data_IF_939029987033
#
_entry.id   IF_939029987033
#
_cell.length_a   1.000
_cell.length_b   1.000
_cell.length_c   1.000
_cell.angle_alpha   90.00
_cell.angle_beta   90.00
_cell.angle_gamma   90.00
#
_symmetry.space_group_name_H-M   'P 1'
#
loop_
_entity.id
_entity.type
_entity.pdbx_description
1 polymer ?
#
# COMPACT_ATOMS: atom_id res chain seq x y z
N UNK A 1 21.32 -12.51 -19.23
CA UNK A 1 19.79 -11.67 -19.42
C UNK A 1 18.81 -11.74 -18.44
N UNK A 2 18.76 -10.91 -17.10
CA UNK A 2 17.86 -11.14 -16.01
C UNK A 2 16.38 -10.80 -16.51
N UNK A 3 16.16 -11.59 -16.42
CA UNK A 3 14.44 -11.88 -16.61
C UNK A 3 13.55 -10.66 -15.67
N UNK A 4 13.31 -9.69 -15.70
CA UNK A 4 12.26 -8.40 -14.97
C UNK A 4 11.07 -9.30 -15.04
N UNK A 5 10.99 -10.29 -13.54
CA UNK A 5 9.76 -11.41 -13.72
C UNK A 5 9.06 -10.20 -12.57
N UNK A 6 8.20 -9.19 -12.61
CA UNK A 6 6.99 -8.69 -11.83
C UNK A 6 6.43 -10.70 -11.83
N UNK A 7 6.08 -11.17 -10.51
CA UNK A 7 5.14 -12.00 -10.82
C UNK A 7 4.15 -12.02 -10.69
N UNK A 8 3.39 -11.16 -11.66
CA UNK A 8 2.02 -11.50 -11.73
C UNK A 8 1.55 -12.86 -11.73
N UNK A 9 1.24 -13.17 -10.74
CA UNK A 9 0.14 -14.38 -10.66
C UNK A 9 -1.16 -13.94 -11.52
N UNK A 10 -1.46 -14.59 -12.78
CA UNK A 10 -2.26 -14.37 -13.52
C UNK A 10 -3.48 -15.48 -12.86
N UNK A 11 -4.20 -16.24 -13.75
CA UNK A 11 -5.71 -16.55 -13.04
C UNK A 11 -4.83 -17.76 -13.14
N UNK A 12 -4.08 -18.69 -13.22
CA UNK A 12 -3.44 -19.71 -12.81
C UNK A 12 -2.58 -20.82 -12.25
N UNK A 13 -2.31 -20.09 -10.96
CA UNK A 13 -1.57 -20.71 -9.88
C UNK A 13 -1.96 -21.15 -8.89
N UNK A 14 -1.87 -21.87 -7.99
CA UNK A 14 -1.93 -22.33 -7.30
C UNK A 14 -2.63 -21.70 -5.33
N UNK A 15 -1.77 -20.42 -5.51
CA UNK A 15 -1.96 -19.28 -4.55
C UNK A 15 -2.95 -18.49 -4.66
N UNK A 16 -3.24 -18.25 -3.59
CA UNK A 16 -4.08 -16.85 -3.12
C UNK A 16 -3.56 -15.26 -4.00
N UNK A 17 -4.92 -15.18 -4.62
CA UNK A 17 -4.03 -14.04 -5.54
C UNK A 17 -4.13 -12.57 -4.37
N UNK A 18 -2.98 -12.00 -4.40
CA UNK A 18 -3.42 -10.82 -3.74
C UNK A 18 -2.92 -9.51 -4.42
N UNK A 19 -2.79 -8.75 -3.85
CA UNK A 19 -1.95 -7.17 -4.05
C UNK A 19 -0.86 -7.32 -4.55
N UNK A 20 -0.28 -7.27 -5.88
CA UNK A 20 1.50 -6.97 -6.22
C UNK A 20 1.45 -5.87 -6.27
N UNK A 21 2.75 -5.36 -5.32
CA UNK A 21 3.42 -4.07 -5.79
C UNK A 21 4.22 -4.45 -6.82
N UNK A 22 4.72 -3.54 -7.71
CA UNK A 22 5.81 -3.32 -8.65
C UNK A 22 6.80 -2.96 -8.20
N UNK A 23 7.47 -3.67 -6.87
CA UNK A 23 8.80 -3.47 -6.27
C UNK A 23 9.46 -4.34 -6.87
N UNK A 24 11.07 -3.47 -7.41
CA UNK A 24 12.11 -4.43 -7.62
C UNK A 24 12.10 -5.90 -6.34
N UNK A 25 11.91 -6.99 -6.81
CA UNK A 25 11.95 -7.88 -6.10
C UNK A 25 13.58 -8.43 -5.35
N UNK A 26 14.29 -7.56 -6.13
CA UNK A 26 16.14 -7.61 -5.43
C UNK A 26 16.49 -6.82 -4.83
N UNK A 27 15.80 -5.79 -4.68
CA UNK A 27 16.26 -4.41 -4.50
C UNK A 27 15.55 -3.72 -3.38
N UNK A 28 16.15 -3.38 -2.06
CA UNK A 28 15.55 -2.61 -1.01
C UNK A 28 15.02 -1.52 -1.55
N UNK A 29 14.16 -1.23 -1.75
CA UNK A 29 13.21 -0.15 -2.36
C UNK A 29 12.76 1.11 -0.86
N UNK A 30 13.69 2.05 -1.02
CA UNK A 30 13.25 2.83 0.03
C UNK A 30 12.47 4.21 0.14
N UNK A 31 11.37 4.14 -1.15
CA UNK A 31 10.11 5.32 -1.59
C UNK A 31 9.42 4.75 -0.54
N UNK A 32 9.00 6.04 0.09
CA UNK A 32 7.75 6.23 0.84
C UNK A 32 7.24 7.40 0.46
N UNK A 33 5.58 6.77 1.04
CA UNK A 33 4.98 8.04 0.75
C UNK A 33 4.22 8.19 2.09
N UNK A 34 4.24 9.75 2.35
CA UNK A 34 3.27 10.45 3.52
C UNK A 34 1.57 10.48 2.88
N UNK A 35 0.93 9.84 3.86
CA UNK A 35 -0.83 9.26 3.47
C UNK A 35 -1.63 10.02 4.60
N UNK A 36 -2.67 10.87 4.38
CA UNK A 36 -3.55 10.84 5.29
C UNK A 36 -4.77 10.86 4.81
N UNK A 37 -5.93 9.68 5.87
CA UNK A 37 -6.63 9.32 5.36
C UNK A 37 -7.94 9.08 6.46
N UNK A 38 -8.58 8.96 6.32
CA UNK A 38 -9.95 8.57 7.34
C UNK A 38 -10.45 7.20 7.06
N UNK A 39 -10.01 6.83 8.12
CA UNK A 39 -11.05 4.95 8.02
C UNK A 39 -12.00 4.84 9.04
N UNK A 40 -13.24 4.99 9.07
CA UNK A 40 -14.67 4.89 9.90
C UNK A 40 -14.86 3.19 10.24
N UNK A 41 -14.45 2.70 11.89
CA UNK A 41 -14.79 1.25 12.42
C UNK A 41 -16.26 1.26 12.18
N UNK A 42 -16.93 0.69 10.99
CA UNK A 42 -18.17 0.07 10.82
C UNK A 42 -18.99 -1.41 11.80
N UNK A 43 -17.77 -2.23 12.09
CA UNK A 43 -17.77 -3.17 13.26
C UNK A 43 -18.14 -2.78 14.35
N UNK A 44 -18.06 -1.55 14.92
CA UNK A 44 -18.00 -1.15 16.43
C UNK A 44 -19.65 -1.27 17.03
N UNK A 45 -20.42 -1.03 16.34
CA UNK A 45 -21.99 -1.34 16.55
C UNK A 45 -22.16 -2.35 17.52
N UNK A 46 -21.20 -3.83 16.73
CA UNK A 46 -22.03 -5.11 17.05
C UNK A 46 -20.57 -5.55 18.12
N UNK A 47 -19.10 -4.94 17.90
CA UNK A 47 -18.55 -6.04 18.55
C UNK A 47 -17.96 -4.68 19.85
N UNK A 48 -18.61 -3.87 20.18
CA UNK A 48 -18.71 -3.11 21.39
C UNK A 48 -16.64 -2.65 21.86
N UNK A 49 -16.24 -2.56 21.52
CA UNK A 49 -14.64 -2.03 21.47
C UNK A 49 -14.98 -0.82 21.42
N UNK A 50 -13.60 -0.78 22.56
CA UNK A 50 -13.72 1.27 22.19
C UNK A 50 -13.22 1.98 21.36
N UNK A 51 -13.74 3.43 21.14
CA UNK A 51 -13.76 4.30 20.07
C UNK A 51 -12.07 4.43 20.07
N UNK A 52 -11.54 4.11 18.65
CA UNK A 52 -10.31 4.24 17.98
C UNK A 52 -9.88 5.61 17.38
N UNK A 53 -8.83 6.63 16.90
CA UNK A 53 -8.73 7.89 16.53
C UNK A 53 -9.09 7.13 14.86
N UNK A 54 -9.60 7.43 13.84
CA UNK A 54 -10.15 7.02 12.55
C UNK A 54 -9.71 7.95 11.30
N UNK A 55 -8.73 9.38 11.95
CA UNK A 55 -7.87 9.83 11.00
C UNK A 55 -6.53 9.74 11.51
N UNK A 56 -5.78 9.01 10.25
CA UNK A 56 -4.31 8.91 10.16
C UNK A 56 -3.57 9.79 9.22
N UNK A 57 -2.75 10.52 9.83
CA UNK A 57 -1.64 10.64 8.82
C UNK A 57 -0.22 9.70 9.24
N UNK A 58 0.20 9.22 8.43
CA UNK A 58 1.69 8.15 8.42
C UNK A 58 2.72 8.05 7.76
N UNK A 59 3.86 7.10 7.30
CA UNK A 59 4.26 7.37 6.18
C UNK A 59 4.39 5.86 5.78
N UNK A 60 3.80 5.48 4.70
CA UNK A 60 3.70 3.85 4.36
C UNK A 60 4.82 4.25 3.21
N UNK A 61 5.53 3.03 3.33
CA UNK A 61 6.30 2.53 1.96
C UNK A 61 6.10 2.11 0.65
N UNK A 62 6.89 2.01 -0.21
CA UNK A 62 6.40 2.40 -1.53
C UNK A 62 5.69 0.55 -1.63
N UNK A 63 6.53 -0.18 -1.23
CA UNK A 63 6.09 -1.45 -1.83
C UNK A 63 4.84 -1.89 -0.82
N UNK A 64 3.96 -1.28 -0.06
CA UNK A 64 3.36 -1.89 1.04
C UNK A 64 1.91 -0.65 0.33
N UNK A 65 2.15 0.20 0.17
CA UNK A 65 1.25 1.27 -0.51
C UNK A 65 0.16 1.01 -1.00
N UNK A 66 0.43 0.32 -2.20
CA UNK A 66 -0.55 0.03 -3.12
C UNK A 66 -1.79 -1.18 -2.61
N UNK A 67 -1.07 -1.37 -1.53
CA UNK A 67 -2.26 -2.62 -1.15
C UNK A 67 -2.89 -1.84 -0.07
N UNK A 68 -2.20 -1.27 1.08
CA UNK A 68 -3.11 -0.36 1.87
C UNK A 68 -4.04 1.00 0.97
N UNK A 69 -3.29 1.41 -0.02
CA UNK A 69 -4.75 1.76 -0.79
C UNK A 69 -5.89 1.15 -0.90
N UNK A 70 -6.11 0.12 -1.49
CA UNK A 70 -6.81 -0.73 -1.84
C UNK A 70 -7.34 -1.43 -0.63
N UNK A 71 -7.49 -1.28 0.72
CA UNK A 71 -7.53 -1.97 2.00
C UNK A 71 -8.16 -0.68 2.32
N UNK A 72 -8.06 0.93 2.05
CA UNK A 72 -8.56 1.58 2.95
C UNK A 72 -9.91 2.16 2.12
N UNK A 73 -10.04 1.80 0.94
CA UNK A 73 -10.82 2.02 -0.14
C UNK A 73 -11.97 0.56 -0.43
N UNK A 74 -11.63 -0.22 -0.07
CA UNK A 74 -12.47 -1.37 0.66
C UNK A 74 -13.24 -1.53 1.69
N UNK A 75 -12.40 -0.64 2.50
CA UNK A 75 -13.22 -0.31 3.95
C UNK A 75 -13.80 0.79 4.34
N UNK A 76 -13.85 1.29 3.00
CA UNK A 76 -14.75 2.74 3.25
C UNK A 76 -14.33 3.95 3.70
N UNK A 77 -13.02 3.43 3.27
CA UNK A 77 -12.30 5.08 4.20
C UNK A 77 -12.01 5.89 3.20
N UNK A 78 -11.41 7.38 3.19
CA UNK A 78 -11.36 8.08 2.60
C UNK A 78 -10.22 8.71 2.16
N UNK A 79 -9.44 9.00 1.21
CA UNK A 79 -8.04 9.00 1.38
C UNK A 79 -8.03 10.88 0.71
N UNK A 80 -7.07 11.64 1.52
CA UNK A 80 -7.43 13.29 1.39
C UNK A 80 -6.08 13.38 0.76
N UNK A 81 -4.78 12.74 0.81
CA UNK A 81 -3.31 13.82 0.72
C UNK A 81 -2.68 12.43 0.49
N UNK A 82 -1.91 11.86 -0.22
CA UNK A 82 -0.58 11.31 -0.82
C UNK A 82 0.62 12.35 -0.95
N UNK A 83 1.79 12.04 -0.52
CA UNK A 83 2.90 12.67 -1.07
C UNK A 83 4.06 11.92 -0.94
N UNK A 84 4.97 11.97 -1.91
CA UNK A 84 5.91 11.14 -2.51
C UNK A 84 7.23 12.08 -1.71
N UNK A 85 7.15 11.14 -0.25
CA UNK A 85 8.76 12.10 1.22
C UNK A 85 9.83 11.46 0.41
N UNK A 86 10.21 10.48 0.47
CA UNK A 86 11.56 9.55 -0.40
C UNK A 86 11.34 8.94 -0.93
N UNK A 87 12.63 9.02 -2.31
CA UNK A 87 12.51 8.62 -3.51
C UNK A 87 12.65 9.93 -4.28
N UNK A 88 13.08 9.18 -5.98
CA UNK A 88 13.27 10.01 -7.02
C UNK A 88 11.61 9.81 -7.56
N UNK A 89 11.10 10.50 -8.59
CA UNK A 89 10.15 10.29 -9.50
C UNK A 89 10.86 10.02 -10.86
N UNK A 90 10.49 9.11 -11.75
CA UNK A 90 10.52 8.26 -12.71
C UNK A 90 12.45 8.23 -13.14
N UNK A 91 12.69 7.17 -11.61
CA UNK A 91 14.51 6.52 -12.04
C UNK A 91 14.41 5.14 -11.97
N UNK A 92 15.66 5.22 -13.18
CA UNK A 92 15.80 3.76 -13.63
C UNK A 92 16.05 2.81 -12.87
N UNK A 93 17.20 3.39 -12.09
CA UNK A 93 18.20 2.14 -11.22
C UNK A 93 18.30 3.35 -9.70
N UNK A 94 17.90 2.68 -8.53
CA UNK A 94 19.04 2.91 -7.58
C UNK A 94 17.59 3.77 -6.63
N UNK A 95 16.48 3.00 -6.50
CA UNK A 95 14.83 3.62 -6.55
C UNK A 95 15.37 3.55 -4.63
N UNK A 96 15.88 4.86 -4.16
CA UNK A 96 15.96 5.12 -3.11
C UNK A 96 15.26 6.28 -2.90
#
# INVERSE_FOLDING_TARGET
MPRWRTTWTGPGPVLCRRCASSRLRWERDSRAFKITYVLPSESRLFTYRELQNVYTTKVVPFSSWYAEQQRIQKMGGKIFKVELTAGGQMRSCGNS
#
